data_IF_276510464109
#
_entry.id   IF_276510464109
#
_cell.length_a   1.000
_cell.length_b   1.000
_cell.length_c   1.000
_cell.angle_alpha   90.00
_cell.angle_beta   90.00
_cell.angle_gamma   90.00
#
_symmetry.space_group_name_H-M   'P 1'
#
loop_
_entity.id
_entity.type
_entity.pdbx_description
1 polymer ?
#
# COMPACT_ATOMS: atom_id res chain seq x y z
N UNK A 1 -2.55 -17.38 0.47
CA UNK A 1 -3.86 -16.84 1.34
C UNK A 1 -4.39 -18.08 2.28
N UNK A 2 -3.58 -19.02 3.21
CA UNK A 2 -4.04 -19.44 4.37
C UNK A 2 -3.27 -18.54 4.89
N UNK A 3 -2.17 -17.83 5.35
CA UNK A 3 -1.93 -16.59 6.31
C UNK A 3 -3.02 -15.61 6.52
N UNK A 4 -3.98 -15.13 5.78
CA UNK A 4 -4.73 -14.27 6.20
C UNK A 4 -5.61 -14.71 6.66
N UNK A 5 -6.03 -15.66 6.45
CA UNK A 5 -7.29 -16.05 7.03
C UNK A 5 -6.43 -16.95 8.68
N UNK A 6 -5.83 -17.44 8.59
CA UNK A 6 -4.84 -17.79 9.77
C UNK A 6 -4.96 -16.29 10.71
N UNK A 7 -4.26 -15.19 10.24
CA UNK A 7 -3.67 -13.80 11.01
C UNK A 7 -5.54 -13.27 11.72
N UNK A 8 -6.70 -13.31 10.47
CA UNK A 8 -8.05 -12.98 10.70
C UNK A 8 -8.35 -13.86 11.82
N UNK A 9 -8.13 -15.14 11.95
CA UNK A 9 -8.61 -15.98 13.08
C UNK A 9 -8.23 -15.87 13.90
N UNK A 10 -6.66 -15.63 13.98
CA UNK A 10 -6.37 -15.46 15.17
C UNK A 10 -6.86 -13.82 16.04
N UNK A 11 -6.81 -12.64 15.39
CA UNK A 11 -7.50 -11.61 15.97
C UNK A 11 -8.75 -12.00 15.91
N UNK A 12 -9.52 -11.88 15.59
CA UNK A 12 -11.09 -12.24 15.37
C UNK A 12 -11.28 -12.93 16.95
N UNK A 13 -10.57 -14.79 17.32
CA UNK A 13 -10.88 -15.10 18.20
C UNK A 13 -10.54 -14.50 19.56
N UNK A 14 -9.24 -13.26 19.91
CA UNK A 14 -8.77 -12.77 20.74
C UNK A 14 -9.68 -11.62 21.29
N UNK A 15 -10.36 -10.84 20.09
CA UNK A 15 -11.57 -9.42 19.80
C UNK A 15 -12.75 -10.58 20.92
N UNK A 16 -13.33 -11.47 20.17
CA UNK A 16 -14.75 -12.02 20.88
C UNK A 16 -13.64 -12.77 22.45
N UNK A 17 -12.89 -13.41 22.58
CA UNK A 17 -12.82 -13.90 24.14
C UNK A 17 -12.60 -12.39 24.92
N UNK A 18 -12.19 -11.33 24.73
CA UNK A 18 -11.48 -10.69 25.41
C UNK A 18 -12.54 -9.80 26.24
N UNK A 19 -14.18 -9.24 25.67
CA UNK A 19 -14.85 -9.06 25.45
C UNK A 19 -15.13 -7.36 25.99
N UNK A 20 -13.56 -6.92 25.55
CA UNK A 20 -14.06 -5.67 25.12
C UNK A 20 -14.29 -4.59 24.28
N UNK A 21 -14.82 -3.88 24.32
CA UNK A 21 -15.78 -2.96 23.22
C UNK A 21 -14.61 -2.33 22.01
N UNK A 22 -13.81 -3.18 22.11
CA UNK A 22 -12.52 -3.23 20.69
C UNK A 22 -13.24 -3.46 19.20
N UNK A 23 -13.48 -2.13 18.51
CA UNK A 23 -14.08 -1.99 17.34
C UNK A 23 -13.05 -3.41 16.22
N UNK A 24 -13.92 -3.87 15.60
CA UNK A 24 -13.00 -5.35 14.59
C UNK A 24 -12.43 -4.08 13.45
N UNK A 25 -11.18 -4.56 13.34
CA UNK A 25 -10.37 -4.25 12.21
C UNK A 25 -10.82 -4.16 10.80
N UNK A 26 -10.85 -3.21 10.14
CA UNK A 26 -11.68 -2.60 8.91
C UNK A 26 -10.74 -2.58 7.95
N UNK A 27 -9.53 -2.32 8.55
CA UNK A 27 -8.28 -2.30 7.17
C UNK A 27 -7.63 -3.37 7.16
N UNK A 28 -6.89 -3.61 6.61
CA UNK A 28 -5.83 -4.29 6.61
C UNK A 28 -4.19 -4.21 7.44
N UNK A 29 -4.01 -3.03 7.70
CA UNK A 29 -3.23 -2.17 8.86
C UNK A 29 -3.55 -2.87 9.92
N UNK A 30 -5.20 -2.21 10.42
CA UNK A 30 -5.29 -2.66 11.60
C UNK A 30 -5.43 -3.82 11.94
N UNK A 31 -6.19 -4.80 10.72
CA UNK A 31 -5.74 -6.69 10.62
C UNK A 31 -4.73 -6.80 11.59
N UNK A 32 -2.83 -6.10 11.17
CA UNK A 32 -1.92 -6.50 11.35
C UNK A 32 -1.59 -5.91 12.52
N UNK A 33 -1.73 -4.70 12.86
CA UNK A 33 -1.77 -4.28 14.08
C UNK A 33 -2.11 -4.97 15.43
N UNK A 34 -3.13 -5.02 15.13
CA UNK A 34 -3.59 -6.34 16.31
C UNK A 34 -3.27 -7.45 16.28
N UNK A 35 -2.68 -8.25 15.07
CA UNK A 35 -2.26 -9.22 15.36
C UNK A 35 -0.65 -9.18 16.21
N UNK A 36 0.23 -8.28 15.93
CA UNK A 36 1.26 -7.84 16.51
C UNK A 36 1.36 -7.69 17.60
N UNK A 37 0.34 -7.21 18.12
CA UNK A 37 0.09 -6.53 19.33
C UNK A 37 -0.44 -8.08 20.48
N UNK A 38 -1.20 -9.09 19.85
CA UNK A 38 -1.57 -10.20 20.10
C UNK A 38 -0.52 -11.28 20.63
N UNK A 39 0.41 -11.33 19.56
CA UNK A 39 1.72 -11.77 19.74
C UNK A 39 2.96 -11.16 20.78
N UNK A 40 2.80 -10.28 21.02
CA UNK A 40 3.27 -9.08 21.94
C UNK A 40 2.98 -10.24 23.60
N UNK A 41 1.26 -9.83 23.80
CA UNK A 41 0.46 -10.18 24.48
C UNK A 41 0.86 -12.01 25.03
N UNK A 42 0.86 -12.75 23.95
CA UNK A 42 0.71 -14.18 23.86
C UNK A 42 2.24 -14.22 24.66
N UNK A 43 3.46 -14.02 24.08
CA UNK A 43 4.56 -14.15 24.56
C UNK A 43 4.67 -13.88 25.84
N UNK A 44 4.05 -12.64 26.39
CA UNK A 44 4.59 -11.87 28.11
C UNK A 44 4.00 -13.28 28.36
N UNK A 45 2.55 -13.67 28.28
CA UNK A 45 1.91 -14.89 29.03
C UNK A 45 2.53 -16.05 29.38
N UNK A 46 3.18 -16.29 28.49
CA UNK A 46 3.93 -17.62 28.18
C UNK A 46 5.01 -17.43 28.87
N UNK A 47 6.30 -16.61 29.01
CA UNK A 47 7.26 -16.21 29.36
C UNK A 47 7.25 -15.38 30.66
N UNK A 48 6.85 -14.53 30.55
CA UNK A 48 7.07 -13.28 31.80
C UNK A 48 6.28 -13.91 33.06
N UNK A 49 6.26 -14.36 33.92
CA UNK A 49 5.60 -14.89 35.29
C UNK A 49 5.60 -13.46 36.18
N UNK A 50 4.28 -12.58 35.85
CA UNK A 50 3.53 -12.14 37.34
C UNK A 50 4.70 -11.02 37.61
N UNK A 51 5.15 -10.01 36.58
CA UNK A 51 5.64 -8.77 37.35
C UNK A 51 5.33 -7.81 36.53
N UNK A 52 4.60 -7.37 35.72
CA UNK A 52 4.49 -6.01 35.18
C UNK A 52 2.66 -6.04 34.78
N UNK A 53 2.17 -4.81 35.30
CA UNK A 53 0.70 -4.02 34.99
C UNK A 53 0.71 -3.66 33.91
N UNK A 54 -0.45 -4.12 33.05
CA UNK A 54 -1.40 -3.79 31.85
C UNK A 54 -0.22 -4.66 31.19
N UNK A 55 -1.30 -5.78 30.56
CA UNK A 55 -0.96 -6.63 29.19
C UNK A 55 -0.45 -6.12 28.32
N UNK A 56 -0.94 -4.54 28.20
CA UNK A 56 -0.48 -4.09 26.50
C UNK A 56 0.68 -3.18 26.40
N UNK A 57 1.57 -3.45 28.04
CA UNK A 57 3.00 -2.94 27.89
C UNK A 57 3.86 -3.60 27.37
N UNK A 58 4.76 -3.43 26.36
CA UNK A 58 6.35 -3.78 26.31
C UNK A 58 7.29 -3.43 26.32
N UNK A 59 8.13 -4.59 27.26
CA UNK A 59 9.15 -4.23 27.89
C UNK A 59 10.31 -3.64 26.76
N UNK A 60 11.34 -2.82 27.55
CA UNK A 60 12.64 -2.09 26.29
C UNK A 60 12.98 -2.79 25.83
N UNK A 61 13.72 -4.26 26.17
CA UNK A 61 13.95 -5.76 25.63
C UNK A 61 13.66 -6.05 24.33
N UNK A 62 12.24 -5.93 24.30
CA UNK A 62 11.22 -5.99 23.65
C UNK A 62 10.78 -5.41 21.94
N UNK A 63 10.93 -4.35 22.86
CA UNK A 63 10.87 -3.45 22.05
C UNK A 63 12.12 -3.15 21.13
N UNK A 64 13.16 -2.75 21.68
CA UNK A 64 14.44 -2.82 20.66
C UNK A 64 14.45 -4.11 19.73
N UNK A 65 14.31 -5.39 20.58
CA UNK A 65 14.01 -6.29 19.37
C UNK A 65 13.39 -6.19 18.27
N UNK A 66 12.19 -5.98 18.19
CA UNK A 66 11.09 -5.80 17.71
C UNK A 66 11.66 -4.69 16.56
N UNK A 67 12.40 -3.44 16.77
CA UNK A 67 12.97 -2.66 16.25
C UNK A 67 13.94 -3.08 15.34
N UNK A 68 14.73 -3.89 16.25
CA UNK A 68 15.83 -4.53 14.67
C UNK A 68 15.02 -5.40 13.80
N UNK A 69 14.48 -6.75 14.11
CA UNK A 69 13.88 -7.15 13.04
C UNK A 69 12.84 -6.70 11.76
N UNK A 70 12.25 -5.29 12.50
CA UNK A 70 11.07 -4.12 11.56
C UNK A 70 12.58 -3.92 10.59
N UNK A 71 13.50 -3.16 11.04
CA UNK A 71 14.93 -2.60 10.24
C UNK A 71 15.34 -3.92 9.54
N UNK A 72 15.74 -4.96 9.96
CA UNK A 72 16.15 -5.91 8.70
C UNK A 72 15.08 -6.34 7.75
N UNK A 73 13.87 -6.59 8.22
CA UNK A 73 12.71 -6.21 6.91
C UNK A 73 12.67 -5.60 5.81
N UNK A 74 12.78 -3.86 6.84
CA UNK A 74 13.05 -3.39 5.74
C UNK A 74 13.85 -3.17 4.71
N UNK A 75 15.09 -3.53 5.41
CA UNK A 75 16.37 -3.48 4.46
C UNK A 75 16.71 -4.92 3.26
N UNK A 76 16.37 -6.07 3.55
CA UNK A 76 15.49 -7.14 2.88
C UNK A 76 14.78 -6.98 1.57
N UNK A 77 13.18 -6.41 1.92
CA UNK A 77 12.41 -5.89 0.92
C UNK A 77 12.69 -4.89 0.04
N UNK A 78 13.60 -3.63 0.22
CA UNK A 78 14.52 -3.08 -0.38
C UNK A 78 15.55 -3.74 -0.98
N UNK A 79 16.13 -4.68 -1.26
CA UNK A 79 16.80 -5.40 -2.13
C UNK A 79 15.91 -6.79 -2.46
N UNK A 80 14.54 -6.51 -2.75
CA UNK A 80 13.91 -8.10 -3.03
C UNK A 80 14.39 -8.86 -2.72
N UNK A 81 14.58 -9.56 -1.29
CA UNK A 81 15.05 -10.70 -1.04
C UNK A 81 13.98 -10.93 0.00
N UNK A 82 13.62 -12.65 -0.67
CA UNK A 82 12.73 -12.85 0.47
C UNK A 82 13.72 -14.25 1.99
N UNK A 83 15.03 -14.28 1.21
CA UNK A 83 16.17 -15.72 2.32
C UNK A 83 16.99 -14.49 2.74
N UNK A 84 17.94 -14.66 3.54
CA UNK A 84 18.90 -13.80 4.50
C UNK A 84 19.98 -14.63 5.21
N UNK A 85 21.00 -14.40 5.29
CA UNK A 85 21.66 -15.28 5.63
C UNK A 85 22.30 -14.54 7.26
N UNK A 86 22.78 -15.33 8.32
CA UNK A 86 23.34 -14.84 9.31
C UNK A 86 24.14 -13.43 9.75
N UNK A 87 24.81 -13.14 8.44
CA UNK A 87 25.37 -12.30 7.97
C UNK A 87 24.81 -10.57 7.93
N UNK A 88 23.53 -10.72 7.86
CA UNK A 88 22.39 -9.88 7.22
C UNK A 88 21.55 -9.82 9.03
N UNK A 89 21.30 -10.89 10.12
CA UNK A 89 21.10 -10.54 10.90
C UNK A 89 22.14 -9.75 12.05
N UNK A 90 23.51 -10.32 11.75
CA UNK A 90 24.23 -9.48 12.55
C UNK A 90 24.56 -8.13 12.12
N UNK A 91 24.56 -7.80 11.02
CA UNK A 91 24.41 -6.48 10.22
C UNK A 91 23.21 -5.53 11.09
N UNK A 92 22.11 -5.83 11.16
CA UNK A 92 21.34 -5.89 11.93
C UNK A 92 21.12 -5.42 13.69
N UNK A 93 22.34 -5.62 13.93
CA UNK A 93 22.86 -5.99 15.63
C UNK A 93 21.93 -7.12 16.26
N UNK A 94 21.32 -8.46 15.90
CA UNK A 94 20.87 -9.78 15.92
C UNK A 94 21.63 -10.65 16.49
N UNK A 95 22.17 -10.97 17.61
CA UNK A 95 22.42 -12.21 17.52
C UNK A 95 21.49 -13.82 17.42
N UNK A 96 22.26 -14.35 16.26
CA UNK A 96 21.52 -15.83 15.97
C UNK A 96 20.65 -16.39 17.51
N UNK A 97 20.89 -16.29 18.82
CA UNK A 97 20.32 -17.01 19.90
C UNK A 97 19.49 -16.37 20.17
N UNK A 98 19.84 -14.59 20.47
CA UNK A 98 18.92 -13.80 20.91
C UNK A 98 17.40 -13.72 19.54
N UNK A 99 17.67 -14.07 18.44
CA UNK A 99 16.75 -13.98 17.52
C UNK A 99 15.82 -15.43 17.77
N UNK A 100 16.27 -16.69 17.96
CA UNK A 100 16.37 -18.11 18.24
C UNK A 100 15.50 -18.17 19.74
N UNK A 101 15.82 -17.42 20.72
CA UNK A 101 15.09 -17.41 21.93
C UNK A 101 13.82 -16.42 21.91
N UNK A 102 13.52 -15.18 21.15
CA UNK A 102 12.53 -15.01 21.12
C UNK A 102 11.43 -15.67 20.11
N UNK A 103 11.53 -16.89 19.80
CA UNK A 103 10.85 -18.61 19.37
C UNK A 103 9.55 -18.07 19.62
N UNK A 104 8.96 -17.60 20.59
CA UNK A 104 7.35 -17.44 20.97
C UNK A 104 6.87 -16.19 19.32
N UNK A 105 7.54 -15.14 19.75
CA UNK A 105 7.25 -14.22 18.19
C UNK A 105 7.69 -14.94 17.08
N UNK A 106 9.06 -15.24 17.07
CA UNK A 106 9.72 -16.00 15.95
C UNK A 106 9.44 -17.45 15.22
N UNK A 107 8.96 -18.33 16.02
CA UNK A 107 8.22 -19.01 15.55
C UNK A 107 7.30 -19.03 14.51
N UNK A 108 6.48 -17.82 14.46
CA UNK A 108 5.07 -17.36 13.61
C UNK A 108 5.62 -16.36 12.85
N UNK A 109 6.81 -15.62 13.02
CA UNK A 109 7.13 -14.73 12.43
C UNK A 109 8.62 -15.17 11.20
N UNK A 110 9.91 -16.02 11.61
CA UNK A 110 10.44 -16.27 11.10
C UNK A 110 10.59 -18.02 10.63
N UNK A 111 11.34 -18.22 9.72
CA UNK A 111 11.34 -19.51 9.23
C UNK A 111 13.07 -20.23 9.61
N UNK A 112 13.95 -21.03 9.98
CA UNK A 112 15.28 -21.13 9.89
C UNK A 112 15.12 -22.61 9.25
N UNK A 113 15.80 -22.67 8.06
CA UNK A 113 16.05 -23.63 7.18
C UNK A 113 17.42 -24.08 7.42
N UNK A 114 17.96 -25.50 6.85
CA UNK A 114 19.79 -25.92 6.61
C UNK A 114 19.53 -25.45 4.95
N UNK A 115 20.10 -25.18 4.66
CA UNK A 115 20.73 -24.69 2.57
C UNK A 115 21.10 -25.89 2.50
N UNK A 116 21.52 -26.12 0.89
CA UNK A 116 22.04 -27.10 0.02
C UNK A 116 23.37 -27.28 0.48
N UNK A 117 24.39 -26.13 1.55
CA UNK A 117 25.38 -26.76 1.97
C UNK A 117 25.69 -26.68 3.64
N UNK A 118 24.49 -26.93 4.08
CA UNK A 118 24.59 -27.25 5.87
C UNK A 118 24.73 -25.35 6.36
N UNK A 119 24.55 -24.28 5.27
CA UNK A 119 24.25 -23.27 5.85
C UNK A 119 22.85 -22.86 6.64
N UNK A 120 23.02 -21.94 7.22
CA UNK A 120 21.73 -21.69 8.07
C UNK A 120 20.97 -20.09 6.75
N UNK A 121 19.96 -20.64 6.91
CA UNK A 121 19.36 -19.32 6.22
C UNK A 121 17.53 -19.43 6.57
N UNK A 122 17.66 -18.04 6.41
CA UNK A 122 16.47 -17.43 7.08
C UNK A 122 15.75 -16.38 6.44
N UNK A 123 14.18 -16.52 6.53
CA UNK A 123 13.19 -16.01 6.37
C UNK A 123 11.82 -15.92 6.91
N UNK A 124 11.28 -14.35 6.79
CA UNK A 124 10.01 -14.27 7.10
C UNK A 124 9.28 -15.53 6.88
N UNK A 125 7.67 -16.01 8.31
CA UNK A 125 6.81 -16.89 7.85
C UNK A 125 6.22 -16.09 6.64
N UNK A 126 5.99 -14.85 6.16
CA UNK A 126 5.07 -14.58 5.24
C UNK A 126 6.03 -13.03 4.54
N UNK A 127 6.27 -12.91 3.13
CA UNK A 127 6.35 -11.73 2.53
C UNK A 127 5.56 -10.68 3.26
N UNK A 128 4.11 -10.85 3.83
CA UNK A 128 2.99 -9.53 3.92
C UNK A 128 3.80 -9.38 5.86
N UNK A 129 4.71 -10.20 6.48
CA UNK A 129 4.75 -9.81 7.88
C UNK A 129 5.93 -8.94 7.82
N UNK A 130 7.22 -9.30 6.50
CA UNK A 130 7.85 -9.05 5.89
C UNK A 130 7.40 -7.27 5.59
N UNK A 131 6.74 -6.74 4.99
CA UNK A 131 6.26 -5.24 4.25
C UNK A 131 5.77 -4.90 5.16
N UNK A 132 4.96 -5.19 6.24
CA UNK A 132 4.47 -4.99 7.35
C UNK A 132 5.53 -4.46 9.00
N UNK A 133 6.36 -5.31 9.24
CA UNK A 133 7.73 -4.85 9.75
C UNK A 133 8.28 -3.53 9.02
N UNK A 134 8.34 -3.99 8.00
CA UNK A 134 9.30 -2.75 6.94
C UNK A 134 8.77 -1.68 7.67
N UNK A 135 7.56 -1.12 7.02
CA UNK A 135 6.47 -0.27 7.39
C UNK A 135 6.41 0.39 8.61
N UNK A 136 6.56 -0.70 9.55
CA UNK A 136 6.71 -0.16 11.45
C UNK A 136 8.09 0.35 11.04
N UNK A 137 9.14 0.03 10.41
CA UNK A 137 10.80 0.57 10.68
C UNK A 137 10.65 2.23 10.16
N UNK A 138 9.98 1.82 8.99
CA UNK A 138 9.85 3.37 8.02
C UNK A 138 9.13 4.25 8.87
N UNK A 139 8.11 3.99 9.60
CA UNK A 139 7.32 5.45 9.99
C UNK A 139 8.21 5.75 11.36
N UNK A 140 8.63 4.56 12.37
CA UNK A 140 9.59 4.22 13.82
C UNK A 140 10.73 5.32 13.38
N UNK A 141 11.26 5.15 12.06
CA UNK A 141 12.62 5.98 11.69
C UNK A 141 12.23 7.70 11.67
N UNK A 142 10.92 7.84 10.83
CA UNK A 142 10.88 9.46 10.61
C UNK A 142 10.65 9.86 12.02
N UNK A 143 9.29 8.90 13.00
CA UNK A 143 9.19 9.78 14.41
C UNK A 143 9.96 9.99 14.84
N UNK A 144 11.11 8.77 15.26
CA UNK A 144 12.12 9.23 15.81
C UNK A 144 13.62 9.77 15.40
N UNK A 145 13.30 10.56 14.76
CA UNK A 145 14.58 11.26 13.66
C UNK A 145 15.50 11.00 13.54
N UNK A 146 16.10 9.66 13.18
CA UNK A 146 16.88 8.20 13.41
C UNK A 146 17.38 8.47 11.98
N UNK A 147 16.58 8.70 10.97
CA UNK A 147 17.20 7.85 9.89
C UNK A 147 16.00 8.49 8.49
N UNK A 148 16.76 8.85 7.13
CA UNK A 148 15.35 8.69 6.38
C UNK A 148 15.42 7.95 5.15
N UNK A 149 14.57 6.50 5.35
CA UNK A 149 14.41 5.78 4.77
C UNK A 149 14.05 5.92 3.39
N UNK A 150 13.94 6.85 2.64
CA UNK A 150 13.98 7.08 1.56
C UNK A 150 14.72 8.75 1.18
N UNK A 151 15.84 8.53 1.20
CA UNK A 151 16.77 10.18 1.13
C UNK A 151 16.28 10.49 -0.28
N UNK A 152 16.58 12.32 -0.61
CA UNK A 152 16.05 12.80 -1.48
C UNK A 152 16.68 12.03 -2.27
N UNK A 153 16.98 12.39 -3.68
CA UNK A 153 17.88 12.09 -4.83
C UNK A 153 18.40 13.29 -4.87
N UNK A 154 19.72 13.50 -4.74
CA UNK A 154 20.87 14.49 -4.68
C UNK A 154 20.20 15.07 -6.27
N UNK A 155 19.82 16.39 -5.69
CA UNK A 155 19.18 17.42 -7.06
C UNK A 155 20.80 17.75 -7.58
N UNK A 156 21.36 17.04 -8.38
CA UNK A 156 22.24 18.19 -9.17
C UNK A 156 21.84 18.90 -9.59
N UNK A 157 22.19 20.92 -8.80
CA UNK A 157 21.53 21.82 -9.15
C UNK A 157 22.52 22.60 -10.23
N UNK A 158 22.51 22.15 -11.65
CA UNK A 158 23.52 22.97 -12.40
C UNK A 158 23.03 24.20 -12.05
N UNK A 159 24.02 24.96 -11.19
CA UNK A 159 23.90 26.30 -11.35
C UNK A 159 24.09 26.34 -12.75
N UNK A 160 23.08 27.03 -13.71
CA UNK A 160 23.06 28.41 -14.85
C UNK A 160 23.73 29.05 -14.36
N UNK A 161 24.78 29.48 -14.17
CA UNK A 161 25.69 31.16 -14.16
C UNK A 161 25.00 31.80 -15.40
N UNK A 162 24.00 32.70 -15.50
CA UNK A 162 23.87 33.58 -16.40
C UNK A 162 22.79 34.70 -16.20
N UNK A 163 22.57 35.25 -14.92
CA UNK A 163 22.28 36.56 -15.31
C UNK A 163 22.14 37.67 -14.25
N UNK A 164 23.47 38.42 -14.62
CA UNK A 164 23.33 40.21 -14.14
C UNK A 164 22.51 40.71 -14.47
N UNK A 165 21.72 41.07 -13.59
CA UNK A 165 20.75 42.34 -13.42
C UNK A 165 20.88 43.16 -11.59
N UNK A 166 21.57 44.23 -11.79
CA UNK A 166 21.84 45.00 -10.64
C UNK A 166 20.31 45.39 -10.87
N UNK A 167 19.09 46.41 -9.79
CA UNK A 167 18.71 47.17 -9.89
C UNK A 167 18.19 47.30 -8.10
N UNK A 168 19.28 48.40 -7.54
CA UNK A 168 18.96 48.59 -6.36
C UNK A 168 18.16 49.85 -6.54
N UNK A 169 16.46 49.70 -5.28
CA UNK A 169 16.08 51.08 -5.06
C UNK A 169 15.57 50.05 -3.63
N UNK A 170 15.18 51.73 -3.06
CA UNK A 170 15.18 51.99 -1.45
C UNK A 170 13.69 51.48 -0.88
N UNK A 171 13.81 51.23 0.18
CA UNK A 171 13.03 51.40 1.20
C UNK A 171 11.88 52.31 1.37
N UNK A 172 10.60 51.58 2.15
CA UNK A 172 9.82 52.19 2.87
C UNK A 172 9.46 51.63 3.95
N UNK A 173 9.47 52.03 5.33
CA UNK A 173 9.00 51.52 6.35
C UNK A 173 7.52 51.58 6.73
N UNK A 174 6.39 50.57 7.01
CA UNK A 174 5.14 50.96 7.98
C UNK A 174 5.29 49.50 8.89
N UNK A 175 5.47 49.93 10.76
CA UNK A 175 5.45 48.97 11.76
C UNK A 175 3.67 48.86 11.60
N UNK A 176 3.07 47.84 11.45
CA UNK A 176 2.00 47.57 12.45
C UNK A 176 2.15 45.90 13.25
N UNK A 177 1.79 45.88 14.37
CA UNK A 177 2.02 44.99 15.50
C UNK A 177 1.48 43.26 14.90
N UNK A 178 1.82 42.65 13.94
CA UNK A 178 1.23 41.11 14.43
C UNK A 178 1.91 40.52 15.99
N UNK A 179 0.58 40.47 16.80
CA UNK A 179 1.00 39.66 18.29
C UNK A 179 1.71 38.28 17.46
N UNK A 180 2.90 37.95 17.97
CA UNK A 180 3.73 36.73 18.14
C UNK A 180 2.78 35.81 18.63
N UNK A 181 2.00 34.56 18.14
CA UNK A 181 1.77 33.73 18.37
C UNK A 181 2.95 32.28 18.51
N UNK A 182 3.39 32.37 19.43
CA UNK A 182 4.75 31.64 19.36
C UNK A 182 3.78 30.47 19.88
N UNK A 183 3.54 29.56 18.69
CA UNK A 183 2.60 27.91 18.51
C UNK A 183 3.20 27.00 17.18
N UNK A 184 4.56 26.11 17.20
CA UNK A 184 4.38 25.64 17.03
C UNK A 184 4.91 25.33 15.48
N UNK A 185 6.27 25.62 15.64
CA UNK A 185 7.72 26.12 13.99
C UNK A 185 8.18 24.34 14.78
N UNK A 186 7.60 23.44 15.65
CA UNK A 186 8.17 22.27 15.35
C UNK A 186 7.22 21.61 15.13
N UNK A 187 6.09 21.36 15.32
CA UNK A 187 5.12 20.81 15.08
C UNK A 187 4.68 20.43 13.63
N UNK A 188 4.76 21.71 12.71
CA UNK A 188 4.72 21.98 11.43
C UNK A 188 6.07 21.20 10.74
N UNK A 189 6.84 21.30 11.07
CA UNK A 189 8.21 20.74 10.97
C UNK A 189 8.14 19.31 10.86
N UNK A 190 7.45 18.84 11.62
CA UNK A 190 7.28 17.23 11.82
C UNK A 190 5.63 16.88 11.30
N UNK A 191 4.84 17.13 10.55
CA UNK A 191 3.70 16.95 9.70
C UNK A 191 4.24 16.95 7.99
N UNK A 192 5.48 18.14 7.94
CA UNK A 192 6.06 18.06 7.16
C UNK A 192 6.70 17.04 6.30
N UNK A 193 7.77 16.75 7.39
CA UNK A 193 8.59 15.28 7.27
C UNK A 193 7.41 14.10 7.02
N UNK A 194 6.69 13.89 7.75
CA UNK A 194 6.04 12.47 7.86
C UNK A 194 5.07 12.65 6.10
N UNK A 195 4.92 13.81 6.01
CA UNK A 195 4.11 13.69 4.56
C UNK A 195 4.90 13.31 3.55
N UNK A 196 6.26 14.19 3.57
CA UNK A 196 7.43 14.27 3.06
C UNK A 196 7.86 12.51 2.65
N UNK A 197 7.46 11.50 3.84
CA UNK A 197 7.82 9.91 3.80
C UNK A 197 6.86 9.51 3.21
N UNK A 198 5.67 9.77 2.96
CA UNK A 198 4.30 9.57 2.29
C UNK A 198 4.53 9.41 0.53
N UNK A 199 5.07 10.75 0.69
CA UNK A 199 5.27 10.93 -1.16
C UNK A 199 6.41 10.31 -1.97
N UNK A 200 7.39 10.42 -1.22
CA UNK A 200 8.55 9.45 -1.22
C UNK A 200 8.04 8.07 -1.66
N UNK A 201 7.52 7.50 -0.59
CA UNK A 201 6.93 6.16 -0.48
C UNK A 201 6.53 5.59 -2.02
N UNK A 202 5.30 6.40 -2.10
CA UNK A 202 4.71 6.42 -3.06
C UNK A 202 5.08 6.13 -4.44
N UNK A 203 6.25 7.64 -4.76
CA UNK A 203 6.78 7.70 -5.70
C UNK A 203 7.91 6.42 -5.84
N UNK A 204 8.21 5.58 -4.32
CA UNK A 204 8.90 4.60 -4.56
C UNK A 204 8.17 3.37 -5.29
N UNK A 205 6.95 3.27 -4.76
CA UNK A 205 6.04 2.08 -5.04
C UNK A 205 5.87 1.68 -6.65
N UNK A 206 5.82 3.14 -6.75
CA UNK A 206 5.33 3.35 -8.38
C UNK A 206 6.25 3.07 -9.10
N UNK A 207 7.48 3.29 -9.23
CA UNK A 207 8.51 2.72 -9.88
C UNK A 207 8.78 1.50 -9.56
N UNK A 208 8.44 0.78 -8.28
CA UNK A 208 8.84 -0.63 -8.48
C UNK A 208 8.34 -1.75 -9.45
N UNK A 209 8.94 -2.52 -10.43
CA UNK A 209 8.43 -2.74 -11.94
C UNK A 209 7.51 -4.01 -11.31
N UNK A 210 7.47 -4.85 -10.34
CA UNK A 210 7.13 -5.77 -9.37
C UNK A 210 6.08 -5.82 -8.66
N UNK A 211 5.92 -4.39 -8.45
CA UNK A 211 4.68 -4.17 -6.70
C UNK A 211 5.14 -4.23 -5.48
N UNK A 212 6.47 -5.08 -5.57
CA UNK A 212 7.44 -5.73 -4.00
C UNK A 212 7.09 -4.40 -2.95
N UNK A 213 6.61 -3.44 -3.01
CA UNK A 213 6.28 -2.01 -2.33
C UNK A 213 5.11 -1.81 -1.97
N UNK A 214 3.90 -2.40 -3.08
CA UNK A 214 2.48 -1.93 -2.46
C UNK A 214 2.17 -2.30 -1.58
N UNK A 215 2.10 -3.43 -0.63
CA UNK A 215 1.83 -3.66 0.68
C UNK A 215 2.23 -3.29 1.49
N UNK A 216 4.01 -2.84 1.19
CA UNK A 216 4.47 -1.97 2.44
C UNK A 216 3.97 -0.95 2.37
N UNK A 217 3.83 -0.11 1.34
CA UNK A 217 3.28 1.69 1.35
C UNK A 217 1.97 1.33 1.66
N UNK A 218 0.65 0.17 1.67
CA UNK A 218 -0.63 0.04 2.73
C UNK A 218 -0.45 0.27 4.03
N UNK A 219 0.49 -0.76 4.66
CA UNK A 219 0.89 -0.93 5.70
C UNK A 219 1.35 0.76 6.31
N UNK A 220 2.33 1.48 5.87
CA UNK A 220 2.91 2.40 6.01
C UNK A 220 2.11 3.78 6.11
N UNK A 221 1.27 3.91 5.45
CA UNK A 221 -0.05 4.83 5.06
C UNK A 221 -1.05 4.50 6.09
N UNK A 222 -1.59 3.26 6.27
CA UNK A 222 -1.99 2.98 7.46
C UNK A 222 -2.06 2.98 9.01
N UNK A 223 -0.58 2.76 9.17
CA UNK A 223 -0.19 2.86 10.07
C UNK A 223 0.37 4.79 10.83
N UNK A 224 0.13 5.37 9.54
CA UNK A 224 0.50 6.82 10.24
C UNK A 224 -1.16 7.26 10.96
N UNK A 225 -1.96 6.79 10.45
CA UNK A 225 -3.43 7.16 11.57
C UNK A 225 -3.01 6.87 13.06
N UNK A 226 -3.24 8.32 13.36
CA UNK A 226 -3.48 8.43 15.05
C UNK A 226 -3.69 7.13 15.82
N UNK A 227 -4.58 6.44 14.96
CA UNK A 227 -5.25 5.38 15.81
C UNK A 227 -4.82 4.21 15.80
N UNK A 228 -4.07 3.47 14.47
CA UNK A 228 -3.04 2.81 14.60
C UNK A 228 -1.64 2.77 15.86
N UNK A 229 -1.35 4.42 15.62
CA UNK A 229 0.00 4.72 16.05
C UNK A 229 -0.47 4.10 17.62
N UNK A 230 -1.83 4.67 18.04
CA UNK A 230 -2.06 4.51 19.57
C UNK A 230 -2.10 3.23 19.83
N UNK A 231 -2.59 2.38 18.71
CA UNK A 231 -2.45 0.91 19.18
C UNK A 231 -1.24 0.41 19.52
N UNK A 232 -0.11 0.63 18.85
CA UNK A 232 1.07 0.29 18.99
C UNK A 232 2.03 1.25 19.13
N UNK A 233 1.31 1.90 20.42
CA UNK A 233 1.85 2.92 21.44
C UNK A 233 3.34 2.22 21.97
N UNK A 234 2.81 1.08 22.19
CA UNK A 234 4.37 0.46 23.28
C UNK A 234 5.35 0.45 22.21
N UNK A 235 5.55 0.58 21.21
CA UNK A 235 6.39 0.21 20.16
C UNK A 235 6.86 1.21 19.38
N UNK A 236 5.79 2.28 19.11
CA UNK A 236 6.41 4.03 18.35
C UNK A 236 6.71 4.59 18.96
N UNK A 237 7.64 5.37 18.81
CA UNK A 237 8.24 6.33 19.50
C UNK A 237 6.69 7.45 19.56
N UNK A 238 6.24 8.05 20.76
CA UNK A 238 5.27 8.82 20.62
C UNK A 238 5.86 10.69 20.25
N UNK A 239 5.28 10.53 18.92
CA UNK A 239 5.46 12.36 18.92
C UNK A 239 4.61 13.31 19.85
N UNK A 240 4.89 14.19 19.85
CA UNK A 240 3.94 15.64 20.34
C UNK A 240 2.82 16.00 19.94
N UNK A 241 2.58 16.11 18.47
CA UNK A 241 1.72 15.51 17.35
C UNK A 241 0.74 15.78 18.13
N UNK A 242 -0.49 17.12 17.83
CA UNK A 242 -1.61 17.44 18.10
C UNK A 242 -2.57 16.07 17.26
N UNK A 243 -3.83 16.07 17.39
CA UNK A 243 -4.64 15.25 16.60
C UNK A 243 -4.89 16.27 14.92
N UNK A 244 -5.01 17.42 15.05
CA UNK A 244 -4.60 18.38 13.88
C UNK A 244 -3.53 18.12 12.97
N UNK A 245 -2.29 17.98 13.30
CA UNK A 245 -1.06 17.97 12.74
C UNK A 245 -1.16 16.50 11.68
N UNK A 246 -1.65 15.68 12.58
CA UNK A 246 -2.11 14.17 12.19
C UNK A 246 -3.22 14.34 10.85
N UNK A 247 -4.22 14.61 10.90
CA UNK A 247 -5.13 15.06 10.21
C UNK A 247 -4.42 16.02 8.55
N UNK A 248 -3.94 17.02 9.05
CA UNK A 248 -3.12 17.81 8.11
C UNK A 248 -2.40 17.21 7.20
N UNK A 249 -1.42 16.00 7.63
CA UNK A 249 -0.64 15.11 7.08
C UNK A 249 -0.99 14.41 6.29
N UNK A 250 -2.51 13.66 6.29
CA UNK A 250 -4.12 12.64 6.22
C UNK A 250 -4.29 13.53 4.84
N UNK A 251 -4.50 14.54 5.10
CA UNK A 251 -5.17 15.15 3.98
C UNK A 251 -3.95 15.76 2.75
N UNK A 252 -2.92 16.03 3.25
CA UNK A 252 -1.68 16.46 2.18
C UNK A 252 -1.47 15.10 1.55
N UNK A 253 -1.46 13.83 1.92
CA UNK A 253 -1.26 12.67 1.44
C UNK A 253 -2.50 12.00 0.44
N UNK A 254 -3.55 12.23 1.04
CA UNK A 254 -5.08 11.73 0.46
C UNK A 254 -5.10 12.53 -1.30
N UNK A 255 -4.34 14.17 -0.82
CA UNK A 255 -4.67 15.27 -2.08
C UNK A 255 -3.43 14.50 -3.04
N UNK A 256 -2.26 14.05 -2.56
CA UNK A 256 -1.15 13.38 -3.13
C UNK A 256 -1.60 12.43 -4.44
N UNK A 257 -2.09 11.20 -3.41
CA UNK A 257 -2.49 9.89 -4.12
C UNK A 257 -3.32 10.05 -5.23
N UNK A 258 -4.78 11.21 -4.92
CA UNK A 258 -5.66 11.32 -5.83
C UNK A 258 -4.54 12.14 -7.06
N UNK A 259 -4.41 13.15 -7.08
CA UNK A 259 -3.53 13.33 -8.21
C UNK A 259 -2.59 12.37 -8.91
N UNK A 260 -1.53 11.35 -7.99
CA UNK A 260 -1.15 10.00 -8.74
C UNK A 260 -2.25 9.44 -9.43
N UNK A 261 -3.08 9.33 -9.53
CA UNK A 261 -3.92 8.12 -9.55
C UNK A 261 -4.81 8.56 -11.14
N UNK A 262 -4.88 10.13 -10.84
CA UNK A 262 -5.30 10.79 -12.36
C UNK A 262 -3.99 10.61 -13.44
N UNK A 263 -2.83 10.71 -12.98
CA UNK A 263 -1.47 10.57 -13.46
C UNK A 263 -0.99 9.06 -14.07
N UNK A 264 -1.19 8.18 -13.28
CA UNK A 264 -1.01 6.57 -13.55
C UNK A 264 -1.90 5.92 -14.66
N UNK A 265 -1.14 5.50 -15.33
CA UNK A 265 -1.44 4.31 -16.46
C UNK A 265 -1.96 3.20 -16.22
N UNK A 266 -0.93 2.54 -15.45
CA UNK A 266 -1.29 1.24 -15.04
C UNK A 266 -2.59 0.62 -14.02
N UNK A 267 -3.21 -0.17 -14.35
CA UNK A 267 -4.42 0.00 -13.46
C UNK A 267 -4.12 -0.81 -12.45
N UNK A 268 -3.15 -2.13 -12.54
CA UNK A 268 -2.66 -2.78 -11.22
C UNK A 268 -2.27 -1.55 -9.75
N UNK A 269 -1.34 -0.76 -10.64
CA UNK A 269 -1.47 0.26 -9.32
C UNK A 269 -2.00 1.60 -8.91
N UNK A 270 -2.79 1.45 -10.06
CA UNK A 270 -4.05 2.85 -9.65
C UNK A 270 -5.02 1.48 -8.13
N UNK A 271 -5.00 0.46 -8.66
CA UNK A 271 -5.76 -0.23 -7.66
C UNK A 271 -5.11 -0.15 -6.70
N UNK A 272 -3.98 -0.75 -6.55
CA UNK A 272 -3.09 -0.46 -4.99
C UNK A 272 -3.05 0.94 -4.61
N UNK A 273 -2.97 2.39 -5.38
CA UNK A 273 -3.04 3.63 -4.52
C UNK A 273 -5.29 3.93 -3.75
N UNK A 274 -5.86 2.85 -4.63
CA UNK A 274 -7.28 2.66 -4.01
C UNK A 274 -7.16 2.26 -2.90
N UNK A 275 -6.56 0.88 -2.65
CA UNK A 275 -6.39 0.15 -1.32
C UNK A 275 -5.80 1.40 -0.59
N UNK A 276 -4.23 2.02 -0.82
CA UNK A 276 -4.10 3.06 -0.14
C UNK A 276 -4.90 4.52 0.85
N UNK A 277 -6.03 4.79 -0.29
CA UNK A 277 -7.16 5.85 0.44
C UNK A 277 -7.75 5.01 1.19
N UNK A 278 -8.18 3.74 1.00
CA UNK A 278 -8.76 2.75 2.38
C UNK A 278 -8.02 2.21 3.65
N UNK A 279 -6.78 2.28 3.38
CA UNK A 279 -5.94 2.37 4.67
C UNK A 279 -6.12 3.65 5.29
N UNK A 280 -6.18 5.07 4.71
CA UNK A 280 -6.43 6.15 5.43
C UNK A 280 -7.31 6.72 4.99
N UNK A 281 -8.91 5.55 5.34
CA UNK A 281 -10.15 5.65 5.59
C UNK A 281 -10.48 7.15 4.48
N UNK A 282 -10.22 7.02 3.33
CA UNK A 282 -10.42 8.37 2.63
C UNK A 282 -11.23 7.42 0.96
N UNK A 283 -12.34 7.32 0.96
CA UNK A 283 -13.17 6.45 0.28
C UNK A 283 -14.59 7.07 -0.67
N UNK A 284 -14.34 8.71 -0.07
CA UNK A 284 -15.12 9.64 -1.31
C UNK A 284 -15.55 9.48 -2.40
N UNK A 285 -14.46 9.54 -3.13
CA UNK A 285 -14.79 8.88 -4.83
C UNK A 285 -15.45 7.50 -4.58
N UNK A 286 -14.49 6.55 -4.20
CA UNK A 286 -15.37 5.09 -3.94
C UNK A 286 -16.61 4.62 -3.87
N UNK A 287 -16.93 5.61 -2.87
CA UNK A 287 -18.53 5.94 -1.80
C UNK A 287 -19.38 6.59 -3.18
N UNK A 288 -19.03 7.59 -4.04
CA UNK A 288 -19.74 8.28 -5.06
C UNK A 288 -20.25 7.00 -6.23
N UNK A 289 -19.30 6.67 -6.06
CA UNK A 289 -18.84 5.31 -7.82
C UNK A 289 -20.01 4.24 -7.80
N UNK A 290 -20.06 3.83 -5.94
CA UNK A 290 -20.29 2.94 -5.58
C UNK A 290 -22.58 3.11 -5.51
N UNK A 291 -22.37 4.08 -5.41
CA UNK A 291 -23.88 4.66 -5.21
C UNK A 291 -24.67 4.95 -6.50
N UNK A 292 -23.61 5.67 -7.49
CA UNK A 292 -23.95 5.80 -8.77
C UNK A 292 -24.45 4.32 -9.55
N UNK A 293 -23.98 3.50 -8.86
CA UNK A 293 -23.62 1.77 -9.69
C UNK A 293 -25.02 1.44 -9.19
N UNK A 294 -25.15 1.71 -8.00
CA UNK A 294 -26.22 1.16 -7.33
C UNK A 294 -27.97 1.69 -7.63
N UNK A 295 -27.72 3.23 -8.10
CA UNK A 295 -28.86 3.95 -8.32
C UNK A 295 -28.81 3.56 -9.71
N UNK A 296 -27.91 3.18 -10.98
CA UNK A 296 -27.97 2.18 -12.85
C UNK A 296 -28.00 3.84 -13.06
N UNK A 297 -27.12 4.96 -12.89
CA UNK A 297 -27.22 6.10 -12.78
C UNK A 297 -25.74 6.82 -14.24
N UNK A 298 -25.19 5.34 -13.69
CA UNK A 298 -23.95 5.11 -14.57
C UNK A 298 -23.64 5.43 -16.17
N UNK A 299 -24.80 5.26 -17.00
CA UNK A 299 -24.77 5.07 -18.20
C UNK A 299 -25.85 6.76 -18.34
N UNK A 300 -26.13 7.48 -18.08
CA UNK A 300 -26.61 8.87 -18.13
C UNK A 300 -25.23 9.60 -17.43
N UNK A 301 -23.85 9.12 -17.28
CA UNK A 301 -23.00 10.21 -16.70
C UNK A 301 -21.90 9.92 -17.44
N UNK A 302 -21.46 11.06 -18.12
CA UNK A 302 -20.20 11.22 -18.57
C UNK A 302 -18.72 10.80 -17.63
N UNK A 303 -18.14 9.83 -17.04
CA UNK A 303 -17.34 9.72 -16.48
C UNK A 303 -15.92 10.15 -16.41
N UNK A 304 -15.15 10.54 -15.90
CA UNK A 304 -13.57 10.94 -15.41
C UNK A 304 -12.74 9.95 -15.61
N UNK A 305 -11.39 9.76 -15.87
CA UNK A 305 -10.56 8.89 -15.96
C UNK A 305 -10.44 8.20 -14.56
N UNK A 306 -10.48 9.20 -13.36
CA UNK A 306 -10.36 8.44 -12.23
C UNK A 306 -11.46 8.10 -11.51
N UNK A 307 -13.13 8.63 -11.97
CA UNK A 307 -14.13 7.66 -11.76
C UNK A 307 -14.08 6.70 -12.85
N UNK A 308 -13.55 6.17 -13.25
CA UNK A 308 -13.31 5.18 -14.06
C UNK A 308 -12.61 4.09 -13.54
N UNK A 309 -11.79 4.72 -12.72
CA UNK A 309 -10.25 3.98 -12.39
C UNK A 309 -11.47 3.10 -11.08
N UNK A 310 -11.78 4.20 -9.91
CA UNK A 310 -12.66 3.82 -8.87
C UNK A 310 -13.99 2.80 -9.42
N UNK A 311 -14.64 2.89 -10.59
CA UNK A 311 -15.18 2.17 -10.59
C UNK A 311 -14.68 0.79 -11.21
N UNK A 312 -13.51 0.92 -12.24
CA UNK A 312 -13.08 -0.35 -11.93
C UNK A 312 -12.67 -1.25 -10.86
N UNK A 313 -12.27 -0.83 -9.45
CA UNK A 313 -11.73 -0.92 -8.14
C UNK A 313 -13.37 -1.54 -7.99
N UNK A 314 -14.16 -0.93 -7.40
CA UNK A 314 -15.51 -1.30 -7.18
C UNK A 314 -15.72 -3.15 -7.64
N UNK A 315 -15.60 -3.20 -9.04
CA UNK A 315 -16.05 -3.96 -9.54
C UNK A 315 -14.90 -5.39 -9.73
N UNK A 316 -13.87 -5.26 -9.84
CA UNK A 316 -12.72 -5.90 -8.98
C UNK A 316 -12.33 -6.24 -7.89
N UNK A 317 -13.15 -5.44 -7.24
CA UNK A 317 -12.66 -6.16 -5.29
C UNK A 317 -14.38 -6.75 -4.77
N UNK A 318 -15.22 -7.06 -6.05
CA UNK A 318 -16.44 -7.87 -5.45
C UNK A 318 -16.20 -9.28 -5.93
N UNK A 319 -16.72 -9.72 -5.03
CA UNK A 319 -16.36 -11.48 -5.23
C UNK A 319 -17.48 -11.94 -6.15
N UNK A 320 -18.27 -10.70 -6.95
CA UNK A 320 -19.77 -11.71 -8.15
C UNK A 320 -18.98 -11.81 -9.18
N UNK A 321 -18.67 -12.62 -10.24
CA UNK A 321 -18.80 -12.79 -11.41
C UNK A 321 -19.98 -12.02 -12.09
N UNK A 322 -19.75 -11.08 -13.13
CA UNK A 322 -20.56 -10.45 -13.89
C UNK A 322 -20.93 -11.48 -15.14
N UNK A 323 -22.46 -11.40 -15.52
CA UNK A 323 -22.44 -11.96 -16.71
C UNK A 323 -22.28 -11.92 -18.03
N UNK A 324 -22.15 -10.22 -17.71
CA UNK A 324 -21.85 -9.22 -18.92
C UNK A 324 -20.94 -8.28 -18.91
N UNK A 325 -20.08 -7.41 -19.38
CA UNK A 325 -19.41 -6.28 -19.31
C UNK A 325 -19.39 -5.71 -20.40
N UNK A 326 -20.36 -4.99 -20.35
CA UNK A 326 -20.52 -4.18 -21.61
C UNK A 326 -20.33 -2.44 -21.69
N UNK A 327 -18.65 -2.26 -22.17
CA UNK A 327 -17.63 -1.28 -21.73
C UNK A 327 -18.58 -0.33 -22.23
N UNK A 328 -19.50 -0.05 -23.65
CA UNK A 328 -20.04 0.72 -23.92
C UNK A 328 -21.11 1.03 -23.15
N UNK A 329 -21.40 0.74 -21.86
CA UNK A 329 -22.48 1.02 -20.93
C UNK A 329 -22.10 2.31 -20.11
N UNK A 330 -20.67 2.65 -19.95
CA UNK A 330 -19.63 3.66 -19.83
C UNK A 330 -19.73 4.58 -20.83
N UNK A 331 -20.02 6.04 -20.23
CA UNK A 331 -20.07 7.22 -21.30
C UNK A 331 -18.24 7.59 -20.85
N UNK A 332 -17.52 7.37 -21.28
CA UNK A 332 -16.18 7.96 -21.13
C UNK A 332 -14.98 7.75 -22.37
N UNK A 333 -13.99 8.67 -21.75
CA UNK A 333 -12.55 9.22 -22.85
C UNK A 333 -11.99 7.66 -23.19
N UNK A 334 -11.30 7.43 -24.14
CA UNK A 334 -10.20 6.30 -24.74
C UNK A 334 -9.44 6.11 -23.47
N UNK A 335 -8.80 7.26 -22.28
CA UNK A 335 -8.65 6.45 -21.13
C UNK A 335 -8.74 5.69 -20.14
N UNK A 336 -10.48 6.55 -19.85
CA UNK A 336 -11.56 6.15 -19.29
C UNK A 336 -11.62 4.33 -19.64
N UNK A 337 -11.83 4.25 -21.03
CA UNK A 337 -12.12 2.72 -21.26
C UNK A 337 -10.84 2.15 -20.97
N UNK A 338 -9.71 2.39 -21.29
CA UNK A 338 -8.79 1.89 -20.98
C UNK A 338 -8.14 1.57 -18.90
N UNK A 339 -8.93 2.24 -18.76
CA UNK A 339 -8.98 2.10 -17.02
C UNK A 339 -10.03 0.92 -16.49
N UNK A 340 -10.57 1.05 -17.14
CA UNK A 340 -12.25 -0.45 -17.20
C UNK A 340 -11.68 -1.72 -17.80
N UNK A 341 -10.85 -1.56 -18.35
CA UNK A 341 -10.49 -3.14 -19.26
C UNK A 341 -9.98 -4.37 -18.29
N UNK A 342 -9.36 -3.73 -17.19
CA UNK A 342 -9.32 -4.94 -16.25
C UNK A 342 -10.27 -5.54 -15.51
N UNK A 343 -11.60 -4.76 -15.67
CA UNK A 343 -12.91 -5.71 -14.90
C UNK A 343 -12.95 -6.92 -15.74
N UNK A 344 -12.51 -7.18 -17.45
CA UNK A 344 -12.96 -8.49 -18.14
C UNK A 344 -12.32 -9.48 -17.18
N UNK A 345 -11.67 -9.77 -16.62
CA UNK A 345 -11.25 -10.22 -15.93
C UNK A 345 -12.31 -10.73 -14.85
N UNK A 346 -13.29 -10.47 -14.77
CA UNK A 346 -14.38 -10.42 -13.73
C UNK A 346 -15.64 -11.22 -14.07
N UNK A 347 -15.64 -10.97 -15.46
CA UNK A 347 -16.74 -11.18 -16.15
C UNK A 347 -17.19 -12.57 -16.81
N UNK A 348 -17.98 -13.13 -17.28
CA UNK A 348 -18.48 -14.27 -18.17
C UNK A 348 -18.28 -13.92 -19.88
N UNK A 349 -18.89 -12.76 -20.13
CA UNK A 349 -18.81 -12.01 -21.57
C UNK A 349 -18.21 -10.76 -21.40
N UNK A 350 -17.39 -10.62 -22.13
CA UNK A 350 -17.10 -8.81 -22.27
C UNK A 350 -17.62 -8.19 -23.67
N UNK A 351 -17.97 -7.60 -24.15
CA UNK A 351 -18.64 -6.78 -25.40
C UNK A 351 -17.66 -5.19 -25.15
N UNK A 352 -16.64 -5.53 -26.38
CA UNK A 352 -15.59 -4.43 -26.42
C UNK A 352 -15.84 -3.56 -27.74
N UNK A 353 -17.25 -3.76 -28.45
CA UNK A 353 -16.96 -3.26 -29.73
C UNK A 353 -17.02 -2.27 -29.92
N UNK A 354 -16.68 -1.55 -30.95
CA UNK A 354 -17.04 -0.25 -31.24
C UNK A 354 -16.21 0.92 -30.17
N UNK A 355 -15.30 0.01 -29.02
CA UNK A 355 -14.63 1.03 -28.11
C UNK A 355 -13.43 2.11 -27.95
N UNK A 356 -13.20 2.27 -29.25
CA UNK A 356 -12.13 2.75 -29.92
C UNK A 356 -10.55 2.17 -29.07
N UNK A 357 -10.54 1.17 -29.27
CA UNK A 357 -9.11 0.25 -28.37
C UNK A 357 -8.21 0.24 -29.15
N UNK A 358 -7.04 0.64 -28.57
CA UNK A 358 -5.83 0.40 -29.78
C UNK A 358 -4.46 -0.90 -29.11
N UNK A 359 -3.64 -0.85 -29.59
CA UNK A 359 -2.79 -1.64 -29.36
C UNK A 359 -2.23 -1.87 -27.55
N UNK A 360 -2.40 -1.05 -26.74
CA UNK A 360 -2.15 -0.66 -25.49
C UNK A 360 -3.27 -1.66 -24.66
N UNK A 361 -4.36 -1.32 -25.12
CA UNK A 361 -5.76 -2.00 -24.56
C UNK A 361 -5.16 -3.67 -24.61
N UNK A 362 -4.96 -3.76 -25.98
CA UNK A 362 -4.37 -5.05 -26.23
C UNK A 362 -3.53 -5.57 -24.97
N UNK A 363 -2.69 -5.11 -24.69
CA UNK A 363 -1.81 -5.39 -23.57
C UNK A 363 -2.58 -5.80 -22.56
N UNK A 364 -3.61 -4.79 -21.92
CA UNK A 364 -4.17 -5.53 -20.90
C UNK A 364 -5.09 -6.89 -20.90
N UNK A 365 -5.99 -6.59 -22.04
CA UNK A 365 -6.45 -7.73 -21.92
C UNK A 365 -5.84 -9.35 -22.15
N UNK A 366 -4.89 -9.26 -22.94
CA UNK A 366 -3.65 -10.22 -22.89
C UNK A 366 -3.11 -10.94 -21.67
N UNK A 367 -2.87 -9.58 -20.65
CA UNK A 367 -2.69 -10.15 -18.97
C UNK A 367 -3.91 -10.65 -18.37
N UNK A 368 -5.60 -9.97 -18.80
CA UNK A 368 -6.60 -10.85 -18.33
C UNK A 368 -6.70 -12.24 -18.85
N UNK A 369 -6.41 -12.37 -20.43
CA UNK A 369 -5.95 -14.02 -20.63
C UNK A 369 -5.98 -15.09 -20.29
N UNK A 370 -4.44 -14.27 -19.36
CA UNK A 370 -3.82 -14.93 -18.53
C UNK A 370 -3.83 -15.65 -17.32
N UNK A 371 -4.93 -14.93 -16.93
CA UNK A 371 -5.48 -14.85 -15.20
C UNK A 371 -5.90 -16.29 -14.91
N UNK A 372 -5.34 -17.23 -14.09
CA UNK A 372 -5.18 -18.46 -13.54
C UNK A 372 -7.21 -18.16 -13.15
N UNK A 373 -7.88 -19.44 -13.92
CA UNK A 373 -9.18 -19.68 -13.33
C UNK A 373 -10.25 -18.29 -13.85
N UNK A 374 -9.69 -17.63 -14.78
CA UNK A 374 -10.52 -16.92 -14.69
C UNK A 374 -11.98 -16.85 -15.32
N UNK A 375 -12.99 -16.20 -15.28
CA UNK A 375 -14.74 -16.85 -16.00
C UNK A 375 -14.77 -16.50 -17.61
N UNK A 376 -14.25 -15.54 -17.63
CA UNK A 376 -14.23 -14.94 -19.13
C UNK A 376 -14.19 -16.09 -20.14
N UNK A 377 -15.22 -16.33 -21.07
CA UNK A 377 -16.04 -17.36 -22.42
C UNK A 377 -15.97 -16.63 -23.27
N UNK A 378 -16.52 -15.70 -23.80
CA UNK A 378 -16.58 -14.81 -24.59
C UNK A 378 -16.45 -13.19 -24.71
N UNK A 379 -15.36 -12.87 -25.87
CA UNK A 379 -15.28 -11.25 -25.74
C UNK A 379 -15.11 -10.99 -26.93
N UNK A 380 -16.16 -10.15 -27.30
CA UNK A 380 -16.24 -8.99 -28.69
C UNK A 380 -15.18 -7.93 -28.74
N UNK A 381 -13.97 -7.83 -29.75
CA UNK A 381 -13.35 -6.91 -29.79
C UNK A 381 -13.57 -6.20 -31.15
N UNK A 382 -14.97 -6.63 -31.93
CA UNK A 382 -15.04 -6.07 -33.44
C UNK A 382 -14.80 -4.50 -33.42
N UNK A 383 -14.78 -3.98 -34.87
CA UNK A 383 -14.46 -2.83 -35.00
C UNK A 383 -13.86 -2.15 -34.42
N UNK A 384 -12.94 -2.26 -33.41
CA UNK A 384 -11.87 -1.47 -33.28
C UNK A 384 -10.38 -2.01 -34.06
N UNK A 385 -9.75 -0.66 -33.55
CA UNK A 385 -8.34 -0.64 -34.73
C UNK A 385 -7.52 -1.13 -33.78
N UNK A 386 -7.26 -2.19 -33.89
CA UNK A 386 -5.85 -2.69 -32.99
C UNK A 386 -4.63 -2.94 -33.68
N UNK A 387 -4.49 -3.14 -34.55
CA UNK A 387 -3.26 -3.18 -36.05
C UNK A 387 -2.11 -4.50 -35.24
N UNK A 388 -1.64 -4.68 -36.32
CA UNK A 388 -0.36 -5.56 -36.27
C UNK A 388 0.07 -6.01 -34.65
N UNK A 389 0.03 -5.33 -34.50
CA UNK A 389 0.98 -5.01 -33.08
C UNK A 389 -0.05 -5.22 -31.97
N UNK A 390 -1.42 -4.89 -32.27
CA UNK A 390 -2.26 -5.47 -30.96
C UNK A 390 -2.59 -7.03 -30.95
N UNK A 391 -2.81 -7.68 -32.48
CA UNK A 391 -3.24 -9.16 -32.78
C UNK A 391 -2.01 -9.68 -31.86
N UNK A 392 -0.85 -9.15 -32.33
CA UNK A 392 0.46 -10.20 -31.95
C UNK A 392 0.35 -10.14 -29.98
N UNK A 393 0.07 -8.63 -29.73
CA UNK A 393 -0.41 -9.22 -28.13
C UNK A 393 -1.46 -9.85 -27.52
N UNK A 394 -2.39 -10.11 -28.45
CA UNK A 394 -3.59 -10.36 -28.20
C UNK A 394 -3.17 -12.34 -28.30
N UNK A 395 -2.27 -12.80 -29.33
CA UNK A 395 -2.21 -14.04 -29.91
C UNK A 395 -1.21 -14.48 -28.53
N UNK A 396 -0.22 -13.86 -27.57
CA UNK A 396 0.16 -14.19 -26.61
C UNK A 396 -0.80 -14.68 -25.70
N UNK A 397 -1.98 -14.12 -24.98
CA UNK A 397 -2.56 -14.00 -24.24
C UNK A 397 -3.19 -15.28 -24.64
N UNK A 398 -3.80 -15.79 -25.91
CA UNK A 398 -4.53 -16.53 -26.24
C UNK A 398 -3.94 -17.53 -26.51
N UNK A 399 -2.51 -17.48 -26.47
CA UNK A 399 -1.88 -19.22 -26.65
C UNK A 399 -1.27 -19.70 -25.08
N UNK A 400 -1.98 -18.83 -23.86
CA UNK A 400 -1.81 -19.14 -22.68
C UNK A 400 -2.61 -20.58 -22.71
N UNK A 401 -1.69 -21.41 -21.80
CA UNK A 401 -2.80 -22.81 -21.01
C UNK A 401 -3.59 -22.26 -20.31
N UNK A 402 -3.52 -21.05 -19.53
CA UNK A 402 -4.84 -20.59 -18.56
C UNK A 402 -5.78 -19.67 -19.30
N UNK A 403 -6.09 -19.70 -20.90
CA UNK A 403 -6.71 -18.78 -21.35
C UNK A 403 -8.38 -19.88 -21.51
N UNK A 404 -9.38 -19.54 -21.57
CA UNK A 404 -10.54 -20.31 -21.75
C UNK A 404 -11.84 -19.97 -22.30
N UNK A 405 -11.39 -18.90 -23.07
CA UNK A 405 -12.04 -18.42 -24.16
C UNK A 405 -12.59 -19.39 -24.88
N UNK A 406 -13.75 -19.29 -25.15
CA UNK A 406 -15.07 -20.38 -26.31
C UNK A 406 -15.19 -19.42 -27.51
N UNK A 407 -15.00 -17.95 -27.27
CA UNK A 407 -15.52 -17.39 -28.45
C UNK A 407 -14.63 -15.75 -28.51
N UNK A 408 -14.40 -15.41 -29.94
CA UNK A 408 -13.61 -14.17 -29.39
C UNK A 408 -14.55 -14.19 -31.17
N UNK A 409 -14.99 -12.55 -31.30
CA UNK A 409 -15.29 -11.62 -32.42
C UNK A 409 -14.76 -10.94 -33.23
#
# INVERSE_FOLDING_TARGET
>A
MPVFCWISATVLEMILKEAEKDEVPKTLTQMYSHFMLIQIIVKNKKYNKATETNPKELSQSDKGMILKLAKLAFQQLQKGNLIFYEEDLRKCGLDVTEASEYSALCTEIFKEESGLYEEKVYSFLHLSIQEFLAAVHALESCLGKKENVFPPKAVTIYYDDDDDSDDEDEKDDDDEDEEEKNVDDDEEKESIKLSDLHERAVDQALKSENGHLDLFLRFLLGLSLESNQNLLRGLLTQTGSTTQTNEETVKRTVRYLSYKIKEESSPERVINLFHCLNELGSNSLVEEMQTSLQSGTLSETVLGPDQCSALAYLLLMSEEVLEEFDLKTYITSEEGYQRLLPVVKTCKRALLDHCRLTYKSCETLASVLQTPNSPLRELDLSYNDLGDRGVELLCVGLTSPLCNIQTLV
#
